data_IF_501386085686
#
_entry.id   IF_501386085686
#
_cell.length_a   1.000
_cell.length_b   1.000
_cell.length_c   1.000
_cell.angle_alpha   90.00
_cell.angle_beta   90.00
_cell.angle_gamma   90.00
#
_symmetry.space_group_name_H-M   'P 1'
#
loop_
_entity.id
_entity.type
_entity.pdbx_description
1 polymer ?
#
# COMPACT_ATOMS: atom_id res chain seq x y z
N UNK A 1 5.44 -3.30 6.72
CA UNK A 1 4.22 -3.68 5.53
C UNK A 1 3.12 -4.40 6.58
N UNK A 2 1.83 -3.60 6.44
CA UNK A 2 0.80 -3.95 7.46
C UNK A 2 0.05 -4.97 5.72
N UNK A 3 -0.35 -6.13 6.42
CA UNK A 3 -1.37 -6.77 5.19
C UNK A 3 -2.63 -6.94 5.96
N UNK A 4 -3.78 -6.16 5.07
CA UNK A 4 -5.32 -5.82 5.74
C UNK A 4 -6.23 -7.01 5.12
N UNK A 5 -6.67 -7.71 5.73
CA UNK A 5 -7.44 -8.52 5.03
C UNK A 5 -8.72 -8.19 3.78
N UNK A 6 -9.12 -8.72 3.29
CA UNK A 6 -10.50 -8.87 2.33
C UNK A 6 -11.71 -8.05 2.83
N UNK A 7 -12.47 -7.53 2.38
CA UNK A 7 -14.08 -6.78 2.86
C UNK A 7 -13.52 -5.48 3.65
N UNK A 8 -12.27 -5.05 3.85
CA UNK A 8 -11.26 -3.82 4.24
C UNK A 8 -11.60 -2.45 3.04
N UNK A 9 -11.89 -1.67 3.62
CA UNK A 9 -11.84 0.11 2.42
C UNK A 9 -10.37 0.35 2.46
N UNK A 10 -9.55 0.16 1.16
CA UNK A 10 -8.59 0.67 0.84
C UNK A 10 -8.41 1.70 0.05
N UNK A 11 -7.45 2.27 -0.65
CA UNK A 11 -7.24 3.19 -1.72
C UNK A 11 -6.04 2.75 -2.24
N UNK A 12 -6.12 2.69 -3.72
CA UNK A 12 -5.55 2.66 -5.43
C UNK A 12 -5.01 4.00 -5.26
N UNK A 13 -4.07 4.74 -4.87
CA UNK A 13 -3.45 6.24 -5.65
C UNK A 13 -2.18 5.87 -6.58
N UNK A 14 -1.86 4.70 -6.76
CA UNK A 14 -0.57 4.61 -8.10
C UNK A 14 -1.18 5.12 -9.59
N UNK A 15 -0.48 5.99 -9.45
CA UNK A 15 -0.33 6.92 -11.15
C UNK A 15 -1.72 8.04 -11.02
N UNK A 16 -2.47 8.06 -9.86
CA UNK A 16 -3.86 8.89 -9.89
C UNK A 16 -3.42 10.79 -9.54
N UNK A 17 -3.90 11.44 -10.28
CA UNK A 17 -3.79 13.14 -10.00
C UNK A 17 -3.83 13.09 -8.87
N UNK A 18 -2.43 13.74 -8.37
CA UNK A 18 -2.57 14.94 -6.94
C UNK A 18 -2.16 16.54 -7.20
N UNK A 19 -2.79 17.01 -6.12
CA UNK A 19 -2.29 18.82 -6.67
C UNK A 19 -1.70 18.87 -4.78
N UNK A 20 -0.59 19.45 -5.19
CA UNK A 20 -0.03 20.23 -3.79
C UNK A 20 -0.97 20.90 -3.36
N UNK A 21 -0.85 21.00 -1.72
CA UNK A 21 -2.05 21.45 -0.79
C UNK A 21 -1.15 23.02 -0.91
N UNK A 22 -1.64 23.87 -0.96
CA UNK A 22 -1.08 25.28 -1.08
C UNK A 22 -1.14 26.23 0.03
N UNK A 23 -1.73 25.48 1.20
CA UNK A 23 -1.32 26.04 2.41
C UNK A 23 -0.09 25.16 3.26
N UNK A 24 0.20 24.04 2.22
CA UNK A 24 1.09 23.47 3.25
C UNK A 24 1.67 22.56 2.15
N UNK A 25 3.18 23.10 1.58
CA UNK A 25 3.53 22.10 0.49
C UNK A 25 3.92 21.15 0.93
N UNK A 26 4.17 20.83 2.02
CA UNK A 26 4.33 19.14 2.39
C UNK A 26 3.21 18.24 2.46
N UNK A 27 2.29 18.76 2.37
CA UNK A 27 1.14 18.08 1.97
C UNK A 27 0.90 17.74 0.64
N UNK A 28 0.00 16.66 -0.40
CA UNK A 28 -1.18 16.88 -1.36
C UNK A 28 -1.82 16.11 -1.16
N UNK A 29 -3.23 16.53 -1.99
CA UNK A 29 -4.62 16.38 -2.15
C UNK A 29 -4.59 14.62 -3.26
N UNK A 30 -4.47 13.95 -3.52
CA UNK A 30 -4.60 12.83 -4.20
C UNK A 30 -5.96 11.87 -4.72
N UNK A 31 -6.82 11.97 -5.90
CA UNK A 31 -7.96 11.32 -6.14
C UNK A 31 -7.77 9.69 -6.33
N UNK A 32 -7.78 9.05 -5.36
CA UNK A 32 -7.37 7.48 -5.59
C UNK A 32 -9.07 7.12 -5.73
N UNK A 33 -9.08 5.53 -6.15
CA UNK A 33 -10.00 4.97 -6.33
C UNK A 33 -10.40 4.23 -4.94
N UNK A 34 -11.14 4.06 -4.13
CA UNK A 34 -11.77 3.30 -3.57
C UNK A 34 -12.07 1.50 -3.44
N UNK A 35 -11.47 1.11 -2.97
CA UNK A 35 -11.53 -0.63 -2.83
C UNK A 35 -11.98 -1.00 -1.81
N UNK A 36 -12.99 -2.31 -1.82
CA UNK A 36 -13.13 -2.70 -1.12
C UNK A 36 -13.51 -4.42 -0.98
N UNK A 37 -13.05 -4.99 -2.22
CA UNK A 37 -13.50 -6.43 -2.45
C UNK A 37 -12.41 -7.26 -2.49
N UNK A 38 -11.19 -6.39 -2.34
CA UNK A 38 -9.36 -7.18 -2.62
C UNK A 38 -8.87 -7.44 -0.75
N UNK A 39 -8.32 -8.39 -0.70
CA UNK A 39 -6.89 -8.12 0.28
C UNK A 39 -5.89 -7.02 0.14
N UNK A 40 -5.36 -6.42 0.54
CA UNK A 40 -4.42 -5.45 0.56
C UNK A 40 -3.24 -5.66 1.51
N UNK A 41 -2.06 -4.72 0.87
CA UNK A 41 -0.73 -4.60 1.80
C UNK A 41 -0.69 -2.85 1.75
N UNK A 42 -0.04 -2.39 2.61
CA UNK A 42 0.18 -0.98 2.86
C UNK A 42 1.64 -0.51 3.77
N UNK A 43 1.97 0.36 3.48
CA UNK A 43 3.44 1.25 4.22
C UNK A 43 2.59 1.86 5.28
N UNK A 44 1.13 2.15 5.61
CA UNK A 44 0.88 3.15 6.57
C UNK A 44 0.14 2.04 7.39
N UNK A 45 -0.64 2.53 8.59
CA UNK A 45 -1.47 1.83 9.60
C UNK A 45 -0.34 1.35 10.90
N UNK A 46 0.99 1.94 10.80
CA UNK A 46 2.06 1.58 11.69
C UNK A 46 1.95 0.01 12.94
N UNK A 47 1.62 -0.76 12.10
CA UNK A 47 1.35 -2.39 12.60
C UNK A 47 0.25 -2.64 13.02
N UNK A 48 -0.91 -1.35 12.95
CA UNK A 48 -2.19 -1.67 13.85
C UNK A 48 -3.03 -2.31 13.27
N UNK A 49 -3.83 -3.78 13.33
CA UNK A 49 -4.22 -3.88 11.92
C UNK A 49 -5.86 -3.06 12.43
N UNK A 50 -6.05 -2.52 13.52
CA UNK A 50 -7.62 -1.71 13.78
C UNK A 50 -7.80 -0.65 12.80
N UNK A 51 -6.24 -0.59 12.06
CA UNK A 51 -6.68 0.66 10.96
C UNK A 51 -7.01 0.54 9.75
N UNK A 52 -7.25 -1.08 9.46
CA UNK A 52 -7.58 -1.59 8.08
C UNK A 52 -9.43 -1.45 8.48
N UNK A 53 -9.98 -1.34 9.38
CA UNK A 53 -11.16 -1.02 9.31
C UNK A 53 -11.59 0.59 9.04
N UNK A 54 -10.71 1.30 9.36
CA UNK A 54 -11.67 3.15 9.67
C UNK A 54 -10.91 3.71 8.93
N UNK A 55 -9.44 3.35 8.20
CA UNK A 55 -8.61 4.18 7.54
C UNK A 55 -8.83 3.95 6.17
N UNK A 56 -8.59 4.36 4.91
CA UNK A 56 -8.21 4.18 3.41
C UNK A 56 -7.23 4.84 3.34
N UNK A 57 -6.35 3.79 3.46
CA UNK A 57 -4.60 3.53 3.48
C UNK A 57 -4.36 3.51 1.97
N UNK A 58 -3.42 4.34 1.23
CA UNK A 58 -2.69 3.75 0.41
C UNK A 58 -2.28 2.26 0.09
N UNK A 59 -2.64 1.58 -0.73
CA UNK A 59 -2.43 0.30 -0.18
C UNK A 59 -2.33 -0.58 -1.78
N UNK A 60 -1.33 -1.62 -2.32
CA UNK A 60 -2.15 -2.49 -3.18
C UNK A 60 -2.57 -4.06 -2.86
N UNK A 61 -2.83 -5.01 -4.05
CA UNK A 61 -2.98 -6.05 -3.95
C UNK A 61 -1.41 -6.72 -3.81
N UNK A 62 -1.70 -7.92 -3.15
CA UNK A 62 -0.73 -8.48 -2.47
C UNK A 62 0.46 -9.09 -4.11
N UNK A 63 -0.14 -9.80 -4.81
CA UNK A 63 0.37 -9.56 -6.47
C UNK A 63 0.92 -8.50 -6.97
N UNK A 64 0.28 -7.68 -7.09
CA UNK A 64 0.71 -6.41 -8.10
C UNK A 64 2.05 -5.61 -6.95
N UNK A 65 2.14 -5.73 -5.51
CA UNK A 65 3.24 -5.43 -5.15
C UNK A 65 4.23 -6.63 -5.33
N UNK A 66 4.28 -7.51 -5.46
CA UNK A 66 5.27 -8.40 -5.85
C UNK A 66 5.27 -8.21 -7.01
N UNK A 67 4.82 -8.08 -7.93
CA UNK A 67 5.34 -8.05 -9.31
C UNK A 67 6.29 -6.71 -9.27
N UNK A 68 5.48 -5.99 -9.06
CA UNK A 68 5.94 -4.43 -9.44
C UNK A 68 7.55 -4.02 -8.16
N UNK A 69 7.33 -5.08 -7.50
CA UNK A 69 8.68 -4.60 -6.51
C UNK A 69 9.48 -5.63 -7.32
N UNK A 70 9.96 -6.68 -7.93
CA UNK A 70 10.38 -7.36 -8.73
C UNK A 70 10.84 -6.40 -10.12
N UNK A 71 10.13 -6.02 -10.56
CA UNK A 71 10.21 -5.12 -11.89
C UNK A 71 11.68 -3.68 -11.69
N UNK A 72 11.07 -3.13 -10.22
CA UNK A 72 11.85 -2.43 -9.79
C UNK A 72 13.00 -2.87 -9.09
N UNK A 73 13.03 -3.91 -8.25
CA UNK A 73 14.35 -3.98 -8.09
C UNK A 73 15.40 -4.30 -9.10
N UNK A 74 14.98 -5.16 -10.14
CA UNK A 74 15.65 -5.63 -11.71
C UNK A 74 15.95 -4.42 -12.21
N UNK A 75 15.51 -3.22 -12.67
CA UNK A 75 15.68 -2.56 -12.98
C UNK A 75 16.66 -1.60 -12.29
N UNK A 76 16.42 -1.24 -10.49
CA UNK A 76 17.34 -0.87 -9.87
C UNK A 76 18.99 -1.39 -9.69
N UNK A 77 19.19 -2.71 -10.09
CA UNK A 77 20.18 -3.63 -9.97
C UNK A 77 20.12 -3.95 -8.34
N UNK A 78 18.99 -3.72 -7.55
CA UNK A 78 19.07 -4.47 -6.61
C UNK A 78 18.28 -5.73 -5.74
N UNK A 79 19.54 -7.09 -5.62
CA UNK A 79 19.32 -8.42 -5.42
C UNK A 79 17.94 -8.87 -4.76
N UNK A 80 17.83 -8.23 -3.63
CA UNK A 80 16.26 -8.47 -2.59
C UNK A 80 16.12 -7.06 -2.25
N UNK A 81 14.53 -7.10 -2.60
CA UNK A 81 14.26 -5.88 -2.18
C UNK A 81 13.74 -5.98 -0.48
N UNK A 82 14.58 -5.11 0.36
CA UNK A 82 14.30 -5.07 2.17
C UNK A 82 12.30 -4.95 2.37
N UNK A 83 11.79 -5.77 2.17
CA UNK A 83 10.36 -5.58 2.72
C UNK A 83 10.08 -6.28 3.57
N UNK A 84 10.49 -5.25 5.29
CA UNK A 84 9.80 -5.41 6.35
C UNK A 84 8.45 -5.62 6.74
N UNK A 85 7.80 -6.96 6.89
CA UNK A 85 6.46 -7.12 7.24
C UNK A 85 6.26 -6.63 8.70
N UNK A 86 4.95 -5.86 8.78
CA UNK A 86 4.74 -6.31 10.76
C UNK A 86 4.86 -7.64 11.23
N UNK A 87 4.88 -7.72 12.50
CA UNK A 87 5.02 -9.29 13.25
C UNK A 87 3.83 -10.06 12.78
N UNK A 88 3.98 -11.43 12.24
CA UNK A 88 2.77 -12.11 11.96
C UNK A 88 2.28 -11.80 10.60
N UNK A 89 2.51 -10.75 9.79
CA UNK A 89 1.56 -9.68 9.15
C UNK A 89 1.95 -10.25 7.46
N UNK A 90 3.12 -11.29 7.29
CA UNK A 90 3.11 -11.56 5.89
C UNK A 90 2.88 -11.99 5.59
N UNK A 91 2.13 -11.61 4.08
CA UNK A 91 0.73 -12.40 3.03
C UNK A 91 1.24 -14.04 2.85
N UNK A 92 -0.02 -15.05 3.09
CA UNK A 92 0.09 -16.14 2.20
C UNK A 92 0.00 -15.68 0.87
N UNK A 93 1.11 -16.61 0.44
CA UNK A 93 1.01 -16.59 -1.19
C UNK A 93 0.44 -17.90 -1.63
N UNK A 94 -0.82 -17.90 -2.02
CA UNK A 94 -1.58 -19.30 -2.17
C UNK A 94 -1.00 -20.58 -4.08
#
# INVERSE_FOLDING_TARGET
>A
MLSCPKGKPWTDCLDKPCTVNPLNPLNAYCKCDIIRDEAFVTYGGDCNLLTCDNAYWSGATVESYIEASAILSAKMGIQDFPVVYCPGMKPKTD
#
